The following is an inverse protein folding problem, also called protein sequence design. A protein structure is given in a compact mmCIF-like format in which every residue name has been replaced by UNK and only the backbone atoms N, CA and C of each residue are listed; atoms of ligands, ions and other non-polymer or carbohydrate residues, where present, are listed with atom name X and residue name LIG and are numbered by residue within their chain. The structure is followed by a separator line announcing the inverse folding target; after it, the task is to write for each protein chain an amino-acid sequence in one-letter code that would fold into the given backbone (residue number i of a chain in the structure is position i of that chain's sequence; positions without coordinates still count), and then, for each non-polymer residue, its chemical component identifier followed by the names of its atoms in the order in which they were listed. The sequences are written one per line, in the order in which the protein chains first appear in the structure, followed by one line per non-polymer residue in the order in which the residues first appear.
data_IF_308051506214
#
_entry.id   IF_308051506214
#
_cell.length_a   1.000
_cell.length_b   1.000
_cell.length_c   1.000
_cell.angle_alpha   90.00
_cell.angle_beta   90.00
_cell.angle_gamma   90.00
#
_symmetry.space_group_name_H-M   'P 1'
#
loop_
_entity.id
_entity.type
_entity.pdbx_description
1 polymer ?
#
# COMPACT_ATOMS: atom_id res chain seq x y z
N UNK A 1 10.27 23.97 -6.80
CA UNK A 1 9.89 22.45 -6.50
C UNK A 1 10.95 21.77 -5.41
N UNK A 2 10.13 21.33 -4.11
CA UNK A 2 10.87 20.58 -3.31
C UNK A 2 11.65 19.78 -3.80
N UNK A 3 12.93 19.40 -3.74
CA UNK A 3 13.73 18.59 -4.39
C UNK A 3 13.63 16.92 -3.45
N UNK A 4 12.71 16.76 -3.04
CA UNK A 4 12.63 15.34 -1.67
C UNK A 4 11.85 14.49 -2.51
N UNK A 5 12.16 13.33 -2.36
CA UNK A 5 11.29 12.40 -2.79
C UNK A 5 10.07 12.22 -2.71
N UNK A 6 8.44 13.41 -1.84
CA UNK A 6 7.81 12.88 -2.04
C UNK A 6 6.75 14.12 -3.01
N UNK A 7 6.02 13.67 -3.68
CA UNK A 7 5.26 14.53 -4.87
C UNK A 7 4.00 15.29 -3.75
N UNK A 8 3.81 16.16 -3.43
CA UNK A 8 2.87 16.69 -2.63
C UNK A 8 1.57 16.84 -3.32
N UNK A 9 1.54 16.94 -4.75
CA UNK A 9 0.34 17.20 -5.80
C UNK A 9 -0.36 15.60 -5.73
N UNK A 10 0.52 14.44 -5.65
CA UNK A 10 0.10 13.29 -5.70
C UNK A 10 -0.01 12.61 -4.71
N UNK A 11 0.58 13.28 -3.28
CA UNK A 11 0.82 12.95 -1.74
C UNK A 11 1.29 11.78 -2.17
N UNK A 12 2.10 11.37 -3.11
CA UNK A 12 2.77 9.80 -3.30
C UNK A 12 4.87 10.05 -3.28
N UNK A 13 5.33 9.22 -2.31
CA UNK A 13 6.49 9.20 -2.93
C UNK A 13 7.17 8.32 -3.73
N UNK A 14 8.01 8.97 -4.51
CA UNK A 14 8.60 8.58 -6.01
C UNK A 14 10.15 8.28 -5.63
N UNK A 15 10.32 7.10 -6.14
CA UNK A 15 11.88 6.33 -6.02
C UNK A 15 11.98 5.18 -6.88
N UNK A 16 12.97 4.95 -7.48
CA UNK A 16 13.85 3.48 -8.50
C UNK A 16 13.36 2.40 -7.45
N UNK A 17 12.84 1.10 -8.15
CA UNK A 17 12.68 0.27 -7.91
C UNK A 17 13.90 -0.56 -7.03
N UNK A 18 15.18 -0.11 -7.42
CA UNK A 18 17.11 -0.83 -6.99
C UNK A 18 16.68 0.19 -5.70
N UNK A 19 16.07 1.43 -5.12
CA UNK A 19 16.05 1.88 -4.22
C UNK A 19 15.88 1.22 -2.65
N UNK A 20 14.68 -0.04 -2.70
CA UNK A 20 14.07 -0.06 -1.42
C UNK A 20 14.25 -1.79 -2.08
N UNK A 21 14.56 -2.32 -3.24
CA UNK A 21 14.80 -3.59 -3.10
C UNK A 21 15.78 -4.61 -2.51
N UNK A 22 16.11 -5.63 -1.91
CA UNK A 22 16.98 -5.92 -1.16
C UNK A 22 18.07 -6.64 -1.99
N UNK A 23 20.07 -6.43 -1.37
CA UNK A 23 20.89 -6.45 -2.13
C UNK A 23 20.77 -7.83 -2.95
N UNK A 24 20.38 -8.82 -2.42
CA UNK A 24 20.00 -10.13 -3.21
C UNK A 24 19.30 -10.52 -3.91
N UNK A 25 17.92 -9.61 -4.20
CA UNK A 25 17.17 -9.93 -5.41
C UNK A 25 17.83 -8.49 -6.50
N UNK A 26 18.20 -7.23 -5.87
CA UNK A 26 18.91 -6.14 -6.96
C UNK A 26 19.75 -6.98 -7.82
N UNK A 27 21.22 -7.34 -7.14
CA UNK A 27 22.09 -7.86 -8.00
C UNK A 27 21.61 -8.63 -9.41
N UNK A 28 20.44 -9.25 -9.65
CA UNK A 28 19.95 -10.23 -10.43
C UNK A 28 18.81 -9.91 -11.46
N UNK A 29 18.67 -8.58 -11.14
CA UNK A 29 17.98 -7.87 -12.03
C UNK A 29 18.55 -6.79 -12.98
N UNK A 30 18.39 -6.65 -13.99
CA UNK A 30 18.72 -5.72 -15.17
C UNK A 30 18.52 -4.47 -14.38
N UNK A 31 19.55 -3.55 -15.08
CA UNK A 31 20.07 -2.04 -14.60
C UNK A 31 18.49 -1.04 -14.78
N UNK A 32 17.89 -1.32 -16.58
CA UNK A 32 16.66 -1.34 -16.78
C UNK A 32 15.72 -1.26 -15.95
N UNK A 33 15.59 -2.48 -14.98
CA UNK A 33 14.79 -2.86 -14.01
C UNK A 33 15.04 -2.09 -12.83
N UNK A 34 15.84 -1.81 -12.05
CA UNK A 34 16.23 -1.16 -11.15
C UNK A 34 15.99 0.64 -11.26
N UNK A 35 16.24 0.72 -12.07
CA UNK A 35 16.41 2.24 -12.41
C UNK A 35 14.72 2.81 -13.10
N UNK A 36 13.49 1.65 -12.92
CA UNK A 36 12.24 1.85 -12.88
C UNK A 36 11.79 2.83 -11.94
N UNK A 37 10.78 4.13 -11.88
CA UNK A 37 9.84 4.95 -10.99
C UNK A 37 8.93 4.42 -10.43
N UNK A 38 9.21 4.10 -9.14
CA UNK A 38 7.79 3.40 -8.60
C UNK A 38 7.18 4.63 -7.66
N UNK A 39 6.21 4.95 -7.54
CA UNK A 39 5.11 6.13 -7.10
C UNK A 39 4.21 5.13 -5.72
N UNK A 40 4.71 5.37 -4.80
CA UNK A 40 3.76 4.54 -3.57
C UNK A 40 3.47 5.64 -3.32
N UNK A 41 1.58 5.35 -3.17
CA UNK A 41 0.79 6.19 -1.95
C UNK A 41 0.34 5.65 -0.56
N UNK A 42 0.72 6.13 0.86
CA UNK A 42 0.33 5.37 2.06
C UNK A 42 -1.34 5.92 2.03
N UNK A 43 -2.23 4.86 2.08
CA UNK A 43 -3.29 5.12 2.60
C UNK A 43 -3.84 4.67 3.54
N UNK A 44 -4.91 5.35 4.24
CA UNK A 44 -5.29 4.84 5.28
C UNK A 44 -6.69 3.94 5.57
N UNK A 45 -6.73 3.10 6.84
CA UNK A 45 -7.96 2.34 6.67
C UNK A 45 -9.25 3.06 6.10
N UNK A 46 -9.39 4.40 6.60
CA UNK A 46 -10.75 5.04 6.06
C UNK A 46 -10.54 5.11 4.40
N UNK A 47 -9.30 5.65 3.95
CA UNK A 47 -9.51 5.40 2.56
C UNK A 47 -9.66 4.29 2.02
N UNK A 48 -8.94 2.96 2.21
CA UNK A 48 -8.92 2.42 1.35
C UNK A 48 -10.92 1.45 1.82
N UNK A 49 -11.21 1.64 2.43
CA UNK A 49 -12.75 1.76 3.25
C UNK A 49 -14.04 2.90 2.06
N UNK A 50 -13.21 3.85 1.73
CA UNK A 50 -13.63 4.68 1.04
C UNK A 50 -13.91 4.10 -0.82
N UNK A 51 -12.53 3.50 -0.80
CA UNK A 51 -11.93 3.08 -2.72
C UNK A 51 -12.97 1.65 -2.48
N UNK A 52 -13.60 0.94 -1.37
CA UNK A 52 -14.15 -0.21 -1.74
C UNK A 52 -15.37 0.16 -1.61
N UNK A 53 -15.96 1.29 -0.85
CA UNK A 53 -17.35 1.42 -1.18
C UNK A 53 -17.65 2.19 -2.94
N UNK A 54 -16.39 2.96 -3.53
CA UNK A 54 -16.46 3.44 -5.06
C UNK A 54 -16.55 2.20 -5.71
N UNK A 55 -15.28 1.12 -5.31
CA UNK A 55 -15.91 0.02 -6.13
C UNK A 55 -16.85 -0.99 -6.01
N UNK A 56 -18.09 -0.54 -5.26
CA UNK A 56 -19.30 -1.20 -5.05
C UNK A 56 -19.35 -1.65 -4.37
N UNK A 57 -18.20 -1.78 -3.46
CA UNK A 57 -18.66 -2.91 -1.63
C UNK A 57 -19.17 -1.95 -0.88
N UNK A 58 -20.12 -2.38 0.17
CA UNK A 58 -20.70 -2.96 1.88
C UNK A 58 -19.22 -3.09 2.15
N UNK A 59 -18.50 -2.53 3.30
CA UNK A 59 -17.56 -3.04 4.32
C UNK A 59 -18.44 -3.34 5.31
N UNK A 60 -18.12 -4.47 5.80
CA UNK A 60 -18.74 -4.91 6.98
C UNK A 60 -17.79 -4.99 8.17
N UNK A 61 -16.51 -5.14 7.93
CA UNK A 61 -15.41 -5.01 9.39
C UNK A 61 -14.00 -5.15 8.17
N UNK A 62 -13.59 -4.29 9.22
CA UNK A 62 -11.65 -4.13 8.84
C UNK A 62 -11.00 -4.56 10.20
N UNK A 63 -9.93 -5.28 9.98
CA UNK A 63 -9.43 -6.00 11.12
C UNK A 63 -8.33 -5.83 11.00
N UNK A 64 -7.47 -6.17 11.83
CA UNK A 64 -5.86 -6.10 12.22
C UNK A 64 -5.26 -7.22 12.01
N UNK A 65 -3.57 -7.50 11.72
CA UNK A 65 -3.15 -8.53 11.51
C UNK A 65 -2.30 -8.14 10.06
N UNK A 66 -0.96 -9.69 10.24
CA UNK A 66 -0.40 -9.63 8.68
C UNK A 66 -0.86 -10.80 7.91
N UNK A 67 -0.42 -11.14 6.43
CA UNK A 67 -0.54 -12.32 6.08
C UNK A 67 0.64 -13.26 6.72
N UNK A 68 -0.60 -14.34 7.41
CA UNK A 68 -0.03 -15.17 8.05
C UNK A 68 -0.31 -15.20 9.78
N UNK A 69 -1.32 -14.32 9.57
CA UNK A 69 -1.69 -13.72 11.36
C UNK A 69 -3.26 -13.35 11.27
N UNK A 70 -4.06 -13.77 10.27
CA UNK A 70 -5.15 -12.53 10.36
C UNK A 70 -6.22 -12.99 11.71
N UNK A 71 -6.36 -11.98 12.28
CA UNK A 71 -7.98 -12.09 12.96
C UNK A 71 -8.44 -11.04 13.26
N UNK A 72 -9.85 -11.50 13.83
CA UNK A 72 -10.91 -10.39 14.06
C UNK A 72 -10.09 -9.38 15.26
N UNK A 73 -9.29 -8.49 15.03
CA UNK A 73 -9.27 -7.70 16.25
C UNK A 73 -8.62 -6.39 15.63
N UNK A 74 -8.78 -5.15 16.28
CA UNK A 74 -8.85 -3.78 16.32
C UNK A 74 -7.32 -4.11 15.34
N UNK A 75 -7.25 -2.82 14.51
CA UNK A 75 -6.11 -2.56 13.97
C UNK A 75 -5.31 -1.53 14.58
N UNK A 76 -3.87 -2.22 14.68
CA UNK A 76 -2.71 -1.17 15.16
C UNK A 76 -2.36 -0.29 14.62
N UNK A 77 -2.02 1.17 14.90
CA UNK A 77 -1.27 2.24 14.23
C UNK A 77 0.08 1.57 12.76
N UNK A 78 0.64 1.08 13.63
CA UNK A 78 2.24 0.78 12.84
C UNK A 78 1.43 -0.38 12.06
N UNK A 79 0.31 -1.11 11.88
CA UNK A 79 -0.02 -1.99 10.58
C UNK A 79 -0.07 -1.55 9.12
N UNK A 80 0.90 -2.36 8.30
CA UNK A 80 1.03 -1.99 6.95
C UNK A 80 -0.29 -2.28 6.15
N UNK A 81 -0.31 -3.46 6.42
CA UNK A 81 -1.25 -4.55 5.86
C UNK A 81 -2.69 -4.58 6.97
N UNK A 82 -3.53 -4.65 6.39
CA UNK A 82 -5.04 -4.85 7.04
C UNK A 82 -6.25 -5.99 6.22
N UNK A 83 -7.10 -6.34 6.99
CA UNK A 83 -8.28 -7.49 6.68
C UNK A 83 -9.34 -6.53 6.04
N UNK A 84 -9.71 -7.27 5.15
CA UNK A 84 -11.48 -6.64 4.74
C UNK A 84 -12.44 -7.84 4.77
N UNK A 85 -13.63 -7.58 5.54
CA UNK A 85 -14.77 -8.70 5.01
C UNK A 85 -15.67 -6.94 4.62
N UNK A 86 -16.14 -7.12 3.51
CA UNK A 86 -16.57 -6.38 2.56
C UNK A 86 -17.94 -7.79 1.68
N UNK A 87 -18.61 -7.01 1.22
CA UNK A 87 -19.87 -7.62 0.56
C UNK A 87 -20.25 -6.81 -0.77
N UNK A 88 -20.27 -7.45 -2.22
CA UNK A 88 -20.84 -6.47 -3.40
C UNK A 88 -22.23 -6.29 -3.32
N UNK A 89 -22.30 -4.71 -2.75
CA UNK A 89 -23.47 -4.30 -3.13
C UNK A 89 -23.98 -4.78 -4.30
N UNK A 90 -25.49 -4.64 -4.44
CA UNK A 90 -26.58 -5.13 -5.41
C UNK A 90 -26.29 -4.49 -6.30
#
# INVERSE_FOLDING_TARGET
MASGRFDNIALCQVHPIGSFMSDDIGNELPDSVLSTVVREKAFTAMELTLMLRIAGFGVEHIWGGTAGNWGRRPLLMDEMELMVLARRDR
#
